data_IF_298835213193
#
_entry.id   IF_298835213193
#
_cell.length_a   1.000
_cell.length_b   1.000
_cell.length_c   1.000
_cell.angle_alpha   90.00
_cell.angle_beta   90.00
_cell.angle_gamma   90.00
#
_symmetry.space_group_name_H-M   'P 1'
#
loop_
_entity.id
_entity.type
_entity.pdbx_description
1 polymer ?
#
# COMPACT_ATOMS: atom_id res chain seq x y z
N UNK A 1 -14.34 -13.71 7.31
CA UNK A 1 -15.20 -13.98 5.88
C UNK A 1 -16.01 -13.32 4.66
N UNK A 2 -16.52 -11.87 5.31
CA UNK A 2 -17.01 -10.85 4.11
C UNK A 2 -16.02 -10.77 2.86
N UNK A 3 -14.37 -10.23 3.35
CA UNK A 3 -13.79 -10.54 2.73
C UNK A 3 -13.55 -11.62 1.43
N UNK A 4 -13.72 -12.73 1.93
CA UNK A 4 -13.64 -14.23 1.14
C UNK A 4 -14.80 -14.30 0.15
N UNK A 5 -16.27 -13.66 1.29
CA UNK A 5 -17.34 -13.96 0.40
C UNK A 5 -17.21 -12.60 -0.79
N UNK A 6 -16.54 -11.71 -0.93
CA UNK A 6 -16.66 -10.47 -1.62
C UNK A 6 -15.88 -10.91 -2.80
N UNK A 7 -14.76 -11.69 -2.48
CA UNK A 7 -14.33 -12.62 -3.56
C UNK A 7 -15.00 -13.64 -4.39
N UNK A 8 -15.35 -14.24 -3.25
CA UNK A 8 -16.45 -15.08 -4.59
C UNK A 8 -17.33 -14.97 -5.09
N UNK A 9 -17.97 -13.89 -4.85
CA UNK A 9 -19.66 -13.13 -4.80
C UNK A 9 -18.96 -12.73 -6.30
N UNK A 10 -17.41 -11.95 -6.52
CA UNK A 10 -17.07 -11.32 -7.56
C UNK A 10 -16.52 -12.79 -8.71
N UNK A 11 -15.59 -13.65 -8.39
CA UNK A 11 -15.63 -14.12 -9.81
C UNK A 11 -16.76 -15.47 -10.20
N UNK A 12 -17.57 -15.02 -9.07
CA UNK A 12 -19.53 -16.20 -9.56
C UNK A 12 -20.14 -14.08 -10.84
N UNK A 13 -20.02 -13.24 -10.42
CA UNK A 13 -20.11 -12.28 -11.37
C UNK A 13 -19.43 -12.55 -12.81
N UNK A 14 -18.35 -13.23 -12.82
CA UNK A 14 -17.16 -12.79 -13.82
C UNK A 14 -17.53 -13.77 -14.69
N UNK A 15 -17.66 -15.53 -14.22
CA UNK A 15 -18.44 -16.29 -14.95
C UNK A 15 -19.03 -16.20 -16.58
N UNK A 16 -20.27 -15.77 -16.56
CA UNK A 16 -21.23 -15.32 -17.70
C UNK A 16 -20.31 -14.92 -19.10
N UNK A 17 -19.13 -13.89 -18.29
CA UNK A 17 -18.39 -13.11 -18.99
C UNK A 17 -16.79 -13.57 -19.72
N UNK A 18 -16.94 -15.24 -19.26
CA UNK A 18 -15.57 -15.77 -19.97
C UNK A 18 -15.73 -15.82 -21.40
N UNK A 19 -16.69 -16.26 -22.32
CA UNK A 19 -16.75 -15.97 -23.72
C UNK A 19 -16.32 -14.20 -24.56
N UNK A 20 -16.44 -13.35 -23.40
CA UNK A 20 -15.86 -12.08 -24.25
C UNK A 20 -14.88 -11.86 -24.06
N UNK A 21 -14.24 -11.15 -25.00
CA UNK A 21 -12.53 -10.82 -25.22
C UNK A 21 -12.08 -10.25 -23.74
N UNK A 22 -10.93 -10.97 -23.68
CA UNK A 22 -9.67 -10.56 -22.58
C UNK A 22 -10.04 -9.37 -21.68
N UNK A 23 -10.07 -8.47 -22.84
CA UNK A 23 -9.72 -6.55 -22.39
C UNK A 23 -10.98 -6.74 -21.47
N UNK A 24 -12.29 -6.77 -21.77
CA UNK A 24 -13.62 -6.84 -21.68
C UNK A 24 -14.02 -7.24 -20.00
N UNK A 25 -13.56 -8.58 -20.01
CA UNK A 25 -13.33 -9.26 -18.56
C UNK A 25 -12.29 -8.36 -17.55
N UNK A 26 -10.97 -7.76 -18.17
CA UNK A 26 -10.46 -7.26 -17.29
C UNK A 26 -11.30 -6.00 -16.67
N UNK A 27 -11.95 -5.12 -17.26
CA UNK A 27 -12.58 -3.99 -17.19
C UNK A 27 -13.78 -4.51 -16.58
N UNK A 28 -14.21 -5.30 -16.50
CA UNK A 28 -15.51 -5.58 -15.85
C UNK A 28 -14.62 -6.07 -14.67
N UNK A 29 -13.76 -6.88 -14.61
CA UNK A 29 -13.34 -7.50 -13.00
C UNK A 29 -13.06 -5.96 -12.08
N UNK A 30 -12.29 -4.58 -13.06
CA UNK A 30 -11.72 -3.42 -12.07
C UNK A 30 -13.02 -2.82 -12.10
N UNK A 31 -13.76 -2.32 -12.92
CA UNK A 31 -15.25 -1.81 -12.34
C UNK A 31 -15.79 -2.47 -11.21
N UNK A 32 -15.81 -4.00 -10.76
CA UNK A 32 -16.68 -4.71 -9.35
C UNK A 32 -15.11 -4.23 -8.46
N UNK A 33 -14.24 -4.31 -8.53
CA UNK A 33 -13.41 -3.77 -7.53
C UNK A 33 -13.45 -2.42 -7.21
N UNK A 34 -13.69 -1.19 -8.02
CA UNK A 34 -14.06 -0.19 -7.63
C UNK A 34 -15.23 0.00 -7.36
N UNK A 35 -16.40 -0.58 -7.12
CA UNK A 35 -17.68 -0.80 -6.47
C UNK A 35 -17.37 -1.39 -5.05
N UNK A 36 -16.44 -2.36 -5.02
CA UNK A 36 -15.96 -2.54 -3.77
C UNK A 36 -15.08 -1.79 -2.93
N UNK A 37 -14.12 -1.11 -3.34
CA UNK A 37 -13.56 0.30 -2.39
C UNK A 37 -14.31 1.21 -2.25
N UNK A 38 -15.46 1.90 -3.55
CA UNK A 38 -16.41 2.26 -3.09
C UNK A 38 -17.13 2.62 -2.07
N UNK A 39 -17.81 0.99 -1.82
CA UNK A 39 -18.38 0.66 -0.62
C UNK A 39 -17.68 0.80 0.76
N UNK A 40 -16.65 0.36 0.71
CA UNK A 40 -15.35 0.28 1.60
C UNK A 40 -15.08 2.09 2.08
N UNK A 41 -14.49 2.74 0.63
CA UNK A 41 -14.71 4.21 1.16
C UNK A 41 -15.91 5.03 1.66
N UNK A 42 -17.26 4.60 1.65
CA UNK A 42 -18.15 4.88 2.00
C UNK A 42 -18.15 4.76 3.50
N UNK A 43 -18.25 3.34 3.96
CA UNK A 43 -17.98 2.75 5.25
C UNK A 43 -17.04 3.14 5.89
N UNK A 44 -15.90 3.63 5.45
CA UNK A 44 -14.56 4.06 6.84
C UNK A 44 -15.11 4.99 7.68
N UNK A 45 -14.31 4.61 8.74
CA UNK A 45 -13.92 6.18 9.36
C UNK A 45 -13.11 6.51 9.09
N UNK A 46 -11.96 5.80 9.00
CA UNK A 46 -10.51 6.11 8.07
C UNK A 46 -9.97 5.88 7.46
N UNK A 47 -9.18 6.69 6.15
CA UNK A 47 -8.08 5.78 4.97
C UNK A 47 -6.85 5.86 5.26
N UNK A 48 -6.40 5.17 4.92
CA UNK A 48 -4.90 4.82 5.06
C UNK A 48 -4.40 4.52 3.33
N UNK A 49 -4.42 5.67 2.85
CA UNK A 49 -3.90 5.69 1.75
C UNK A 49 -2.42 5.78 1.55
N UNK A 50 -2.10 4.96 0.50
CA UNK A 50 -0.79 4.51 0.14
C UNK A 50 0.03 3.82 -1.26
N UNK A 51 0.99 4.57 -1.73
CA UNK A 51 1.24 3.51 -2.94
C UNK A 51 1.30 2.15 -2.49
N UNK A 52 1.39 0.95 -3.60
CA UNK A 52 2.05 -0.21 -3.16
C UNK A 52 3.52 -0.05 -2.77
N UNK A 53 4.41 -1.05 -2.10
CA UNK A 53 5.42 -0.87 -1.35
C UNK A 53 5.87 0.20 -0.47
N UNK A 54 5.51 1.14 0.04
CA UNK A 54 5.74 2.07 0.94
C UNK A 54 5.70 1.75 2.38
N UNK A 55 5.32 0.38 2.97
CA UNK A 55 6.07 0.36 3.78
C UNK A 55 3.97 -0.27 4.99
N UNK A 56 3.35 -0.29 3.94
CA UNK A 56 2.11 -0.40 4.58
C UNK A 56 1.74 -2.01 5.26
N UNK A 57 2.38 -2.94 5.04
CA UNK A 57 2.56 -4.29 5.90
C UNK A 57 2.85 -4.11 7.20
N UNK A 58 4.27 -3.35 7.43
CA UNK A 58 4.65 -3.08 8.41
C UNK A 58 4.26 -2.26 9.47
N UNK A 59 3.77 -1.24 8.90
CA UNK A 59 2.52 -0.37 9.99
C UNK A 59 1.20 -0.82 10.25
N UNK A 60 0.86 -2.12 9.46
CA UNK A 60 -0.41 -2.66 9.79
C UNK A 60 -0.36 -3.52 11.11
N UNK A 61 1.03 -3.93 10.94
CA UNK A 61 1.36 -4.81 11.71
C UNK A 61 1.79 -4.75 13.19
N UNK A 62 2.45 -3.51 12.94
CA UNK A 62 2.43 -2.70 14.24
C UNK A 62 0.94 -2.26 14.82
N UNK A 63 0.12 -1.81 13.86
CA UNK A 63 -1.32 -1.52 14.36
C UNK A 63 -1.88 -2.58 15.15
N UNK A 64 -1.84 -3.39 14.37
CA UNK A 64 -2.24 -4.92 14.67
C UNK A 64 -2.10 -5.27 16.42
N UNK A 65 -0.69 -5.33 16.67
CA UNK A 65 -0.04 -5.44 17.42
C UNK A 65 -0.56 -4.44 18.76
N UNK A 66 -0.79 -2.99 18.77
CA UNK A 66 -1.20 -2.15 19.29
C UNK A 66 -2.83 -2.64 19.61
N UNK A 67 -3.67 -2.98 18.70
CA UNK A 67 -4.85 -3.02 19.30
C UNK A 67 -5.00 -4.75 19.63
N UNK A 68 -4.15 -5.60 19.12
CA UNK A 68 -4.29 -6.85 20.31
C UNK A 68 -4.46 -6.67 21.68
N UNK A 69 -3.43 -6.05 21.63
CA UNK A 69 -2.63 -5.86 23.36
C UNK A 69 -3.88 -4.83 24.42
N UNK A 70 -4.30 -3.56 23.53
CA UNK A 70 -5.36 -2.63 24.55
C UNK A 70 -6.22 -3.33 24.52
N UNK A 71 -7.21 -3.98 23.18
CA UNK A 71 -8.30 -4.24 23.46
C UNK A 71 -8.25 -5.92 23.12
N UNK A 72 -7.69 -6.41 23.55
CA UNK A 72 -7.89 -8.59 23.80
C UNK A 72 -8.06 -8.92 22.40
N UNK A 73 -8.01 -8.44 21.37
CA UNK A 73 -7.94 -8.76 19.89
C UNK A 73 -6.73 -9.94 19.68
N UNK A 74 -7.99 -11.32 19.24
CA UNK A 74 -6.47 -12.06 19.28
C UNK A 74 -5.81 -12.10 18.38
N UNK A 75 -4.77 -12.90 18.50
CA UNK A 75 -3.24 -12.38 17.58
C UNK A 75 -2.95 -12.76 16.31
N UNK A 76 -3.79 -14.08 16.29
CA UNK A 76 -3.83 -14.49 14.56
C UNK A 76 -4.68 -14.06 13.66
N UNK A 77 -5.28 -12.54 14.04
CA UNK A 77 -5.86 -11.63 12.68
C UNK A 77 -5.17 -10.48 12.92
N UNK A 78 -4.99 -10.10 11.71
CA UNK A 78 -3.82 -9.18 11.11
C UNK A 78 -5.53 -7.84 10.94
N UNK A 79 -4.87 -6.71 11.30
CA UNK A 79 -5.61 -5.27 11.04
C UNK A 79 -6.31 -5.41 10.02
N UNK A 80 -7.31 -5.57 9.45
CA UNK A 80 -8.15 -5.39 8.18
C UNK A 80 -9.21 -4.10 7.43
N UNK A 81 -10.32 -3.88 6.76
CA UNK A 81 -10.92 -2.84 6.91
C UNK A 81 -11.62 -2.57 8.09
N UNK A 82 -12.22 -3.98 8.60
CA UNK A 82 -13.71 -3.71 10.02
C UNK A 82 -13.66 -4.94 10.43
N UNK A 83 -12.55 -5.64 10.25
CA UNK A 83 -12.83 -6.64 11.25
C UNK A 83 -12.51 -6.64 12.96
N UNK A 84 -11.29 -5.96 12.81
CA UNK A 84 -11.06 -5.08 14.59
C UNK A 84 -12.53 -4.66 15.07
N UNK A 85 -13.09 -3.79 14.52
CA UNK A 85 -14.12 -2.79 14.41
C UNK A 85 -15.74 -3.85 15.37
N UNK A 86 -15.81 -4.98 14.36
CA UNK A 86 -17.04 -5.51 14.39
C UNK A 86 -16.15 -6.22 16.19
N UNK A 87 -15.26 -7.18 16.56
CA UNK A 87 -14.96 -7.34 17.59
C UNK A 87 -14.76 -6.40 18.63
N UNK A 88 -14.57 -5.20 18.48
CA UNK A 88 -14.25 -4.31 19.83
C UNK A 88 -14.99 -2.83 18.48
N UNK A 89 -15.77 -2.15 18.70
CA UNK A 89 -16.52 -0.98 18.63
C UNK A 89 -15.70 0.42 18.57
N UNK A 90 -14.69 0.14 19.65
CA UNK A 90 -13.92 1.12 20.16
C UNK A 90 -12.69 1.85 19.00
N UNK A 91 -12.09 0.05 18.34
CA UNK A 91 -11.27 0.42 17.25
C UNK A 91 -12.14 0.39 16.00
N UNK A 92 -11.52 2.27 15.32
CA UNK A 92 -12.39 2.62 14.07
C UNK A 92 -11.77 1.64 12.85
N UNK A 93 -12.89 1.87 11.86
CA UNK A 93 -12.54 1.21 10.64
C UNK A 93 -11.37 1.74 9.59
N UNK A 94 -10.58 1.21 9.50
CA UNK A 94 -9.61 1.90 8.80
C UNK A 94 -9.55 1.05 6.89
N UNK A 95 -9.79 2.03 6.22
CA UNK A 95 -9.40 1.41 4.76
C UNK A 95 -8.39 1.71 4.37
N UNK A 96 -7.23 0.62 4.11
CA UNK A 96 -6.04 0.36 3.73
C UNK A 96 -6.21 0.34 2.19
N UNK A 97 -5.98 1.47 1.42
CA UNK A 97 -6.27 1.69 0.15
C UNK A 97 -5.21 1.89 -1.08
N UNK A 98 -4.64 1.88 -2.22
CA UNK A 98 -3.99 2.19 -3.25
C UNK A 98 -5.00 2.98 -4.34
N UNK A 99 -6.40 2.98 -3.73
CA UNK A 99 -7.20 3.93 -5.13
C UNK A 99 -6.71 3.33 -6.27
N UNK A 100 -6.86 2.10 -6.43
CA UNK A 100 -6.39 1.51 -8.37
C UNK A 100 -7.64 1.64 -9.04
N UNK A 101 -8.69 1.36 -7.89
CA UNK A 101 -10.13 0.66 -8.97
C UNK A 101 -10.98 1.23 -8.77
N UNK A 102 -11.19 2.34 -7.77
CA UNK A 102 -12.28 3.60 -7.40
C UNK A 102 -12.37 4.48 -8.66
N UNK A 103 -11.58 4.72 -9.14
CA UNK A 103 -12.08 5.52 -10.91
C UNK A 103 -12.63 4.58 -12.11
N UNK A 104 -12.40 3.38 -11.98
CA UNK A 104 -13.03 2.24 -12.72
C UNK A 104 -14.51 2.05 -12.57
N UNK A 105 -15.32 2.43 -11.19
CA UNK A 105 -16.50 2.46 -10.56
C UNK A 105 -16.83 3.65 -11.05
N UNK A 106 -16.07 5.03 -10.46
CA UNK A 106 -17.01 6.71 -10.37
C UNK A 106 -16.60 7.26 -11.56
N UNK A 107 -15.62 6.71 -12.52
CA UNK A 107 -15.49 7.93 -13.85
C UNK A 107 -14.70 9.05 -13.10
N UNK A 108 -13.86 8.98 -11.70
CA UNK A 108 -12.92 10.07 -11.86
C UNK A 108 -11.36 9.49 -11.84
N UNK A 109 -10.95 10.10 -12.61
CA UNK A 109 -9.76 9.88 -12.95
C UNK A 109 -8.60 10.77 -12.13
N UNK A 110 -8.72 11.92 -12.49
CA UNK A 110 -7.27 12.93 -12.07
C UNK A 110 -8.14 13.72 -10.45
N UNK A 111 -9.07 13.49 -10.43
CA UNK A 111 -9.73 14.27 -8.78
C UNK A 111 -9.49 12.74 -7.83
N UNK A 112 -9.59 13.14 -6.33
CA UNK A 112 -10.54 12.65 -5.32
C UNK A 112 -11.38 13.21 -4.52
N UNK A 113 -12.20 13.29 -5.02
CA UNK A 113 -13.55 13.86 -4.74
C UNK A 113 -14.44 13.24 -3.70
N UNK A 114 -14.16 11.65 -4.10
CA UNK A 114 -14.85 10.54 -3.55
C UNK A 114 -14.16 10.94 -2.24
N UNK A 115 -13.25 11.25 -1.64
CA UNK A 115 -12.58 11.39 -0.36
C UNK A 115 -12.67 12.51 0.46
N UNK A 116 -13.42 13.47 -0.44
CA UNK A 116 -13.02 14.88 0.27
C UNK A 116 -14.00 14.76 1.94
N UNK A 117 -14.81 14.13 2.01
CA UNK A 117 -15.06 14.06 3.42
C UNK A 117 -15.21 12.89 4.68
N UNK A 118 -13.66 12.46 4.22
CA UNK A 118 -12.98 11.65 4.55
C UNK A 118 -11.61 12.15 5.40
N UNK A 119 -11.31 11.23 6.24
CA UNK A 119 -9.82 11.58 7.14
C UNK A 119 -8.88 10.88 6.78
N UNK A 120 -7.43 11.26 6.52
CA UNK A 120 -6.63 10.49 5.83
C UNK A 120 -4.89 9.96 6.58
N UNK A 121 -4.57 9.11 6.53
CA UNK A 121 -3.63 8.72 6.76
C UNK A 121 -2.58 8.66 5.47
N UNK A 122 -2.23 9.48 5.17
CA UNK A 122 -1.16 9.36 3.24
C UNK A 122 0.27 8.73 4.12
N UNK A 123 0.52 7.52 3.70
CA UNK A 123 1.86 6.74 3.90
C UNK A 123 2.73 6.90 2.40
N UNK A 124 3.61 7.75 2.33
CA UNK A 124 4.29 8.22 1.65
C UNK A 124 6.12 7.48 1.83
N UNK A 125 7.00 7.18 0.33
CA UNK A 125 8.05 6.49 0.38
C UNK A 125 8.83 7.52 -0.81
N UNK A 126 10.32 7.39 -0.27
CA UNK A 126 11.02 7.93 -1.79
C UNK A 126 10.61 6.74 -2.84
N UNK A 127 10.04 7.18 -3.92
CA UNK A 127 9.93 7.21 -5.39
C UNK A 127 10.66 5.95 -5.80
N UNK A 128 11.72 6.30 -5.93
CA UNK A 128 12.51 5.51 -6.40
C UNK A 128 12.63 4.11 -5.54
N UNK A 129 12.88 3.99 -4.36
CA UNK A 129 12.68 2.80 -3.55
C UNK A 129 11.57 1.91 -4.04
N UNK A 130 10.40 2.94 -4.12
CA UNK A 130 9.09 2.27 -4.49
C UNK A 130 9.34 1.29 -5.51
N UNK A 131 9.81 1.98 -6.73
CA UNK A 131 9.79 1.66 -7.80
C UNK A 131 10.43 0.20 -7.98
N UNK A 132 11.41 0.78 -7.56
CA UNK A 132 12.55 -0.71 -7.27
C UNK A 132 11.91 -2.01 -6.64
N UNK A 133 11.15 -1.24 -5.34
CA UNK A 133 10.53 -2.56 -4.53
C UNK A 133 9.09 -3.12 -5.18
N UNK A 134 9.15 -2.45 -6.16
CA UNK A 134 7.45 -2.83 -7.15
C UNK A 134 8.25 -3.64 -8.49
N UNK A 135 9.34 -3.74 -8.82
CA UNK A 135 10.09 -4.74 -9.81
C UNK A 135 9.96 -6.10 -9.14
N UNK A 136 10.33 -6.19 -7.79
CA UNK A 136 10.57 -7.08 -7.21
C UNK A 136 9.28 -7.94 -6.87
N UNK A 137 8.09 -7.09 -6.89
CA UNK A 137 6.42 -7.79 -6.17
C UNK A 137 6.40 -7.93 -7.56
N UNK A 138 6.72 -7.33 -8.63
CA UNK A 138 6.17 -7.69 -10.20
C UNK A 138 6.43 -8.86 -10.16
N UNK A 139 8.24 -8.91 -10.60
CA UNK A 139 8.73 -9.94 -11.14
C UNK A 139 8.58 -11.32 -10.56
N UNK A 140 8.51 -11.38 -8.75
CA UNK A 140 8.62 -12.71 -8.18
C UNK A 140 7.29 -12.95 -7.64
N UNK A 141 6.65 -11.93 -7.10
CA UNK A 141 5.31 -12.14 -6.61
C UNK A 141 4.10 -11.83 -7.21
N UNK A 142 4.01 -11.09 -8.62
CA UNK A 142 2.26 -11.05 -8.72
C UNK A 142 1.99 -11.92 -9.47
N UNK A 143 1.02 -12.29 -8.94
CA UNK A 143 -0.16 -13.13 -10.15
C UNK A 143 0.01 -12.57 -11.53
N UNK A 144 -0.55 -13.25 -12.64
CA UNK A 144 -0.70 -13.25 -13.95
C UNK A 144 -1.89 -12.01 -14.34
N UNK A 145 -3.09 -12.90 -13.37
CA UNK A 145 -4.16 -12.00 -13.28
C UNK A 145 -3.81 -10.26 -12.44
N UNK A 146 -3.19 -10.15 -11.62
CA UNK A 146 -3.22 -9.16 -10.92
C UNK A 146 -1.92 -8.15 -11.80
N UNK A 147 -1.20 -9.03 -12.68
CA UNK A 147 -0.37 -7.84 -13.39
C UNK A 147 -1.35 -7.08 -14.40
N UNK A 148 -2.00 -7.94 -15.36
CA UNK A 148 -3.22 -7.64 -16.24
C UNK A 148 -3.92 -6.71 -15.92
N UNK A 149 -4.23 -6.50 -14.58
CA UNK A 149 -5.30 -5.60 -13.82
C UNK A 149 -5.32 -4.85 -13.89
N UNK A 150 -3.52 -4.07 -13.24
CA UNK A 150 -2.64 -2.90 -13.10
C UNK A 150 -2.04 -2.62 -14.38
N UNK A 151 -2.23 -3.17 -15.52
CA UNK A 151 -1.20 -2.27 -16.59
C UNK A 151 0.05 -2.77 -16.41
N UNK A 152 0.61 -3.46 -15.56
CA UNK A 152 2.04 -4.47 -15.68
C UNK A 152 2.64 -4.53 -16.98
N UNK A 153 3.96 -4.82 -16.68
CA UNK A 153 4.56 -5.49 -18.01
C UNK A 153 3.67 -6.95 -17.75
N UNK A 154 3.32 -7.63 -19.43
CA UNK A 154 3.18 -8.97 -19.35
C UNK A 154 4.11 -9.89 -18.50
N UNK A 155 3.42 -11.10 -17.88
CA UNK A 155 3.93 -12.10 -16.65
C UNK A 155 5.08 -12.79 -17.71
N UNK A 156 6.17 -12.95 -16.89
CA UNK A 156 7.30 -13.31 -18.08
C UNK A 156 8.32 -12.17 -18.65
N UNK A 157 7.98 -11.44 -18.74
CA UNK A 157 8.77 -9.89 -19.71
C UNK A 157 10.06 -10.15 -19.25
N UNK A 158 10.93 -10.08 -20.13
CA UNK A 158 12.16 -9.87 -19.76
C UNK A 158 12.58 -8.40 -20.35
N UNK A 159 12.70 -7.89 -18.90
CA UNK A 159 12.69 -6.28 -18.41
C UNK A 159 13.75 -6.14 -17.72
N UNK A 160 14.59 -5.28 -17.77
CA UNK A 160 15.82 -4.73 -16.51
C UNK A 160 14.61 -4.11 -15.43
N UNK A 161 15.85 -3.94 -13.98
CA UNK A 161 15.32 -2.97 -13.01
C UNK A 161 15.19 -1.44 -13.38
N UNK A 162 16.07 -1.23 -14.45
CA UNK A 162 15.97 0.44 -15.21
C UNK A 162 14.98 0.45 -15.98
N UNK A 163 14.29 -0.38 -16.82
CA UNK A 163 13.56 -0.51 -18.03
C UNK A 163 12.02 -0.66 -17.16
N UNK A 164 12.09 -1.16 -15.91
CA UNK A 164 11.33 -1.49 -15.17
C UNK A 164 10.68 0.27 -14.65
N UNK A 165 11.42 0.60 -13.95
CA UNK A 165 11.50 1.83 -12.91
C UNK A 165 10.82 2.90 -13.94
N UNK A 166 11.70 2.95 -15.43
CA UNK A 166 11.08 3.82 -16.11
C UNK A 166 10.00 4.08 -17.29
N UNK A 167 9.23 2.59 -16.51
CA UNK A 167 7.88 2.02 -17.68
C UNK A 167 6.85 3.14 -17.02
N UNK A 168 6.48 3.66 -17.82
CA UNK A 168 5.16 4.72 -18.11
C UNK A 168 4.09 4.24 -16.87
N UNK A 169 3.63 3.18 -17.50
CA UNK A 169 2.17 2.43 -16.34
C UNK A 169 2.42 1.73 -14.97
N UNK A 170 3.88 1.40 -14.88
CA UNK A 170 3.86 0.24 -13.78
C UNK A 170 5.12 1.13 -13.12
N UNK A 171 6.18 1.78 -13.41
CA UNK A 171 7.51 2.71 -12.84
C UNK A 171 7.55 3.84 -12.00
N UNK A 172 8.54 4.59 -11.80
CA UNK A 172 8.82 5.72 -11.50
C UNK A 172 8.03 6.94 -12.24
N UNK A 173 7.33 7.24 -13.34
CA UNK A 173 6.75 7.78 -13.63
C UNK A 173 4.93 8.01 -13.21
N UNK A 174 4.52 6.83 -13.01
CA UNK A 174 3.42 6.70 -12.45
C UNK A 174 2.99 6.47 -11.05
N UNK A 175 4.20 6.41 -10.69
CA UNK A 175 4.80 6.65 -8.84
C UNK A 175 4.36 8.01 -8.84
N UNK A 176 4.91 9.04 -9.38
CA UNK A 176 5.06 10.67 -8.75
C UNK A 176 4.14 10.99 -9.86
N UNK A 177 3.32 10.68 -10.51
CA UNK A 177 1.81 11.29 -11.11
C UNK A 177 1.14 10.82 -9.81
N UNK A 178 0.79 9.44 -9.56
CA UNK A 178 0.25 8.93 -8.38
C UNK A 178 -0.01 10.75 -6.66
N UNK A 179 1.34 10.61 -6.56
CA UNK A 179 1.72 11.87 -5.76
C UNK A 179 1.44 13.07 -5.57
N UNK A 180 2.11 13.14 -7.20
CA UNK A 180 1.58 15.21 -7.84
C UNK A 180 0.19 14.92 -7.09
N UNK A 181 -0.83 14.02 -7.30
CA UNK A 181 -2.02 14.41 -7.66
C UNK A 181 -2.52 14.08 -6.04
N UNK A 182 -2.06 13.58 -5.29
CA UNK A 182 -2.17 13.23 -3.80
C UNK A 182 -1.78 15.08 -3.44
N UNK A 183 -0.59 15.33 -3.47
CA UNK A 183 0.00 16.72 -3.33
C UNK A 183 -1.07 17.48 -3.16
N UNK A 184 -1.75 17.92 -4.58
CA UNK A 184 -3.09 18.92 -4.99
C UNK A 184 -4.10 18.60 -4.03
N UNK A 185 -4.44 17.15 -3.79
CA UNK A 185 -5.86 16.74 -3.57
C UNK A 185 -6.26 16.30 -1.74
N UNK A 186 -4.93 15.87 -1.27
CA UNK A 186 -4.89 16.03 0.28
C UNK A 186 -5.36 16.90 1.14
N UNK A 187 -4.98 18.37 0.65
CA UNK A 187 -5.20 19.93 1.59
C UNK A 187 -7.13 20.20 1.29
N UNK A 188 -7.58 19.43 0.97
CA UNK A 188 -9.50 19.03 0.33
C UNK A 188 -10.01 18.31 1.01
N UNK A 189 -8.95 17.11 2.20
CA UNK A 189 -10.06 16.35 3.22
C UNK A 189 -10.49 16.49 3.98
N UNK A 190 -11.30 16.39 4.88
CA UNK A 190 -11.68 16.56 6.03
C UNK A 190 -10.61 16.61 6.97
N UNK A 191 -9.40 15.69 6.84
CA UNK A 191 -8.58 16.20 8.00
C UNK A 191 -7.34 15.31 7.16
N UNK A 192 -5.70 15.27 7.79
CA UNK A 192 -5.07 14.12 6.99
C UNK A 192 -3.79 14.27 7.63
N UNK A 193 -3.16 13.34 7.93
CA UNK A 193 -1.63 13.23 8.57
C UNK A 193 -0.54 12.66 7.42
N UNK A 194 0.50 13.16 7.46
CA UNK A 194 1.96 12.43 6.24
C UNK A 194 2.60 11.72 7.27
N UNK A 195 2.62 10.31 6.77
CA UNK A 195 3.73 9.35 7.46
C UNK A 195 4.69 9.03 6.03
N UNK A 196 6.00 9.73 6.38
CA UNK A 196 7.16 9.46 5.63
C UNK A 196 7.89 7.92 6.05
N UNK A 197 7.88 7.21 4.95
CA UNK A 197 8.60 5.55 5.25
C UNK A 197 9.64 5.86 6.21
N UNK A 198 11.14 7.03 5.90
CA UNK A 198 11.86 6.58 6.46
C UNK A 198 11.99 7.48 7.77
N UNK A 199 11.18 8.27 7.95
CA UNK A 199 10.84 8.59 9.53
C UNK A 199 10.17 7.62 10.38
N UNK A 200 9.31 6.74 9.51
CA UNK A 200 8.64 5.48 10.35
C UNK A 200 9.49 4.82 10.60
N UNK A 201 10.82 4.68 10.18
CA UNK A 201 12.04 4.12 10.27
C UNK A 201 12.84 4.66 10.62
N UNK A 202 13.18 5.79 10.86
CA UNK A 202 14.36 6.67 12.06
C UNK A 202 13.41 6.28 13.63
N UNK A 203 12.05 6.53 13.91
CA UNK A 203 11.40 7.09 14.92
C UNK A 203 10.05 6.25 15.05
N UNK A 204 9.85 4.83 14.69
CA UNK A 204 8.86 4.25 14.30
C UNK A 204 7.77 4.82 15.42
N UNK A 205 8.35 4.72 16.76
CA UNK A 205 7.00 5.06 17.92
C UNK A 205 6.62 6.37 17.58
N UNK A 206 6.99 7.21 17.35
CA UNK A 206 6.61 8.37 17.05
C UNK A 206 5.57 8.94 16.22
N UNK A 207 6.07 7.73 15.00
CA UNK A 207 4.45 7.94 13.80
C UNK A 207 3.52 6.99 14.43
N UNK A 208 3.52 6.18 15.30
CA UNK A 208 2.75 5.17 15.17
C UNK A 208 1.90 6.35 16.72
N UNK A 209 2.43 7.00 17.46
CA UNK A 209 1.33 8.00 18.37
C UNK A 209 0.65 9.04 17.74
N UNK A 210 1.50 9.28 16.59
CA UNK A 210 1.12 10.78 15.59
C UNK A 210 -0.31 9.82 15.39
N UNK A 211 0.54 8.67 14.16
CA UNK A 211 -1.23 7.79 13.54
C UNK A 211 -2.07 7.26 14.87
N UNK A 212 -2.18 7.35 15.95
CA UNK A 212 -3.09 6.92 16.87
C UNK A 212 -3.57 7.95 17.15
N UNK A 213 -3.23 9.25 17.96
CA UNK A 213 -3.70 10.39 17.71
C UNK A 213 -4.51 10.75 16.73
N UNK A 214 -4.18 10.94 15.72
CA UNK A 214 -5.22 11.00 14.10
C UNK A 214 -6.50 10.50 14.35
N UNK A 215 -6.74 9.04 14.77
CA UNK A 215 -7.32 8.03 14.72
C UNK A 215 -8.51 8.22 15.97
N UNK A 216 -8.15 9.10 17.17
CA UNK A 216 -8.59 9.09 18.13
C UNK A 216 -8.82 7.84 19.00
N UNK A 217 -7.61 7.19 18.68
CA UNK A 217 -7.10 5.78 19.67
C UNK A 217 -6.04 5.81 20.38
N UNK A 218 -5.34 7.03 20.90
CA UNK A 218 -3.97 6.93 21.58
C UNK A 218 -3.84 6.03 22.63
N UNK A 219 -2.24 5.58 22.94
CA UNK A 219 -2.05 4.77 23.20
C UNK A 219 -0.82 5.40 24.08
N UNK A 220 -0.23 4.41 25.11
CA UNK A 220 0.81 4.72 26.35
C UNK A 220 2.12 4.77 25.41
N UNK A 221 3.00 5.20 25.78
CA UNK A 221 4.30 4.50 25.42
C UNK A 221 4.52 3.19 25.44
N UNK A 222 4.32 2.54 26.90
CA UNK A 222 4.79 1.18 26.50
C UNK A 222 3.72 0.14 25.47
N UNK A 223 2.24 0.40 25.55
CA UNK A 223 1.85 0.02 24.55
C UNK A 223 2.35 0.44 23.05
N UNK A 224 2.71 1.47 22.73
CA UNK A 224 3.39 1.67 21.37
C UNK A 224 4.50 1.49 21.26
N UNK A 225 5.61 1.62 22.21
CA UNK A 225 7.06 0.61 22.37
C UNK A 225 6.53 -1.15 22.04
N UNK A 226 5.73 -2.08 22.67
CA UNK A 226 5.04 -3.05 22.15
C UNK A 226 4.96 -3.48 20.82
N UNK A 227 4.38 -2.48 20.10
CA UNK A 227 4.12 -2.38 19.24
C UNK A 227 5.45 -2.45 18.20
N UNK A 228 6.51 -1.93 18.49
CA UNK A 228 7.31 -1.45 17.61
C UNK A 228 8.32 -2.70 17.76
N UNK A 229 8.36 -2.80 19.15
CA UNK A 229 9.31 -4.46 19.52
C UNK A 229 8.84 -5.01 18.14
N UNK A 230 7.56 -5.77 18.79
CA UNK A 230 6.88 -6.95 17.67
C UNK A 230 6.97 -6.65 16.64
N UNK A 231 6.78 -5.55 16.10
CA UNK A 231 6.77 -5.38 14.40
C UNK A 231 8.94 -4.89 13.68
N UNK A 232 9.96 -5.33 15.19
CA UNK A 232 11.30 -5.35 14.63
C UNK A 232 11.91 -6.28 13.03
N UNK A 233 12.66 -5.87 12.21
CA UNK A 233 12.77 -6.59 11.10
C UNK A 233 12.82 -8.18 11.61
N UNK A 234 13.76 -8.63 12.28
CA UNK A 234 13.87 -9.91 12.73
C UNK A 234 12.79 -10.93 12.88
N UNK A 235 11.93 -9.79 13.41
CA UNK A 235 10.31 -10.74 13.76
C UNK A 235 9.48 -10.20 12.70
N UNK A 236 9.32 -9.91 11.95
CA UNK A 236 8.63 -9.66 10.73
C UNK A 236 9.17 -10.78 9.53
N UNK A 237 9.96 -11.03 9.69
CA UNK A 237 10.90 -12.71 8.51
C UNK A 237 10.09 -13.48 9.21
N UNK A 238 10.36 -13.70 10.91
CA UNK A 238 9.77 -14.74 11.24
C UNK A 238 8.24 -15.10 11.06
N UNK A 239 7.57 -13.53 11.19
CA UNK A 239 6.07 -14.16 10.82
C UNK A 239 5.90 -14.28 9.42
N UNK A 240 6.40 -13.81 8.98
CA UNK A 240 6.29 -13.91 7.16
C UNK A 240 6.54 -15.46 6.82
N UNK A 241 7.85 -16.01 7.20
CA UNK A 241 8.45 -17.36 7.36
C UNK A 241 6.62 -18.08 7.93
N UNK A 242 6.58 -17.97 9.23
CA UNK A 242 5.75 -19.13 9.69
C UNK A 242 4.62 -18.59 9.34
N UNK A 243 3.59 -17.59 8.19
CA UNK A 243 2.74 -17.09 7.59
C UNK A 243 1.55 -17.26 8.94
N UNK A 244 2.30 -16.29 10.13
CA UNK A 244 1.40 -16.00 11.72
C UNK A 244 -0.01 -15.54 11.17
N UNK A 245 -0.41 -14.98 9.95
CA UNK A 245 -1.52 -14.26 9.85
C UNK A 245 -2.25 -15.03 8.82
N UNK A 246 -2.23 -16.43 8.66
CA UNK A 246 -3.24 -17.03 7.98
C UNK A 246 -4.74 -16.93 7.82
N UNK A 247 -5.33 -16.50 8.73
CA UNK A 247 -6.53 -15.84 8.78
C UNK A 247 -7.00 -14.92 8.61
N UNK A 248 -6.49 -13.95 8.08
CA UNK A 248 -6.60 -12.77 7.04
C UNK A 248 -5.57 -12.75 5.67
N UNK A 249 -6.07 -13.61 5.23
CA UNK A 249 -5.30 -13.55 4.18
C UNK A 249 -3.54 -14.01 3.68
N UNK A 250 -3.70 -13.95 2.43
CA UNK A 250 -1.58 -14.32 2.18
C UNK A 250 -0.88 -12.73 1.99
N UNK A 251 -1.06 -11.99 3.18
CA UNK A 251 -0.35 -10.34 3.13
C UNK A 251 0.70 -10.24 3.46
N UNK A 252 0.80 -11.66 4.33
CA UNK A 252 2.50 -11.68 4.98
C UNK A 252 2.83 -13.21 4.87
N UNK A 253 3.28 -13.51 3.58
CA UNK A 253 3.80 -14.81 3.26
C UNK A 253 4.72 -14.93 2.14
N UNK A 254 5.31 -15.37 2.03
CA UNK A 254 6.78 -15.56 0.73
C UNK A 254 6.32 -15.91 -0.16
N UNK A 255 6.37 -15.61 -1.17
CA UNK A 255 6.40 -16.02 -2.50
C UNK A 255 6.76 -17.39 -2.78
N UNK A 256 8.32 -17.86 -2.76
CA UNK A 256 8.80 -18.99 -2.31
C UNK A 256 9.80 -18.83 -1.04
N UNK A 257 9.12 -19.99 -0.37
CA UNK A 257 10.07 -20.01 0.66
C UNK A 257 11.65 -20.58 0.49
N UNK A 258 12.19 -19.65 1.07
CA UNK A 258 13.89 -19.69 1.06
C UNK A 258 14.38 -19.03 -0.07
N UNK A 259 13.68 -18.49 -1.27
CA UNK A 259 14.05 -17.55 -2.22
C UNK A 259 13.94 -16.37 -1.88
N UNK A 260 15.18 -15.40 -1.20
CA UNK A 260 14.96 -13.73 -0.55
C UNK A 260 14.09 -12.69 -1.54
N UNK A 261 14.45 -13.09 -2.61
CA UNK A 261 13.53 -11.67 -3.71
C UNK A 261 12.07 -11.82 -3.26
N UNK A 262 11.31 -13.30 -3.20
CA UNK A 262 9.70 -13.61 -2.90
C UNK A 262 9.38 -13.06 -1.73
N UNK A 263 10.03 -12.45 -0.48
CA UNK A 263 9.87 -12.06 0.70
C UNK A 263 9.44 -10.66 0.71
N UNK A 264 8.35 -10.28 1.20
CA UNK A 264 7.97 -9.19 1.69
C UNK A 264 9.13 -8.12 2.26
N UNK A 265 9.43 -8.52 3.30
CA UNK A 265 10.04 -7.89 4.49
C UNK A 265 11.64 -8.20 3.80
N UNK A 266 11.71 -7.62 2.36
CA UNK A 266 13.72 -8.05 1.83
C UNK A 266 14.68 -7.78 2.26
N UNK A 267 14.45 -6.26 2.42
CA UNK A 267 16.12 -5.72 2.88
C UNK A 267 15.59 -4.51 3.60
N UNK A 268 14.33 -3.47 3.13
CA UNK A 268 13.86 -2.60 4.66
C UNK A 268 15.09 -1.73 4.22
N UNK A 269 15.62 -1.30 3.23
CA UNK A 269 16.95 -0.36 3.28
C UNK A 269 16.13 1.04 2.73
N UNK A 270 16.48 2.06 3.45
CA UNK A 270 16.42 3.43 2.52
C UNK A 270 17.34 3.77 2.23
N UNK A 271 17.29 4.44 0.88
CA UNK A 271 18.01 4.41 -0.04
C UNK A 271 18.71 3.46 -0.64
N UNK A 272 18.12 2.00 -0.58
CA UNK A 272 18.39 0.97 -1.63
C UNK A 272 18.33 1.14 -2.93
N UNK A 273 17.82 1.76 -3.36
CA UNK A 273 17.62 1.83 -4.82
C UNK A 273 18.99 2.30 -5.62
N UNK A 274 20.01 2.93 -5.08
CA UNK A 274 21.26 3.09 -5.52
C UNK A 274 21.84 2.15 -5.89
N UNK A 275 21.85 0.79 -5.16
CA UNK A 275 22.42 -0.58 -5.35
C UNK A 275 21.91 -1.15 -6.70
N UNK A 276 21.21 -0.84 -7.88
CA UNK A 276 21.02 -1.33 -8.44
C UNK A 276 21.34 -0.92 -10.21
N UNK A 277 21.87 0.45 -9.62
CA UNK A 277 21.95 1.05 -10.97
C UNK A 277 23.29 1.59 -11.08
N UNK A 278 24.06 1.88 -12.53
CA UNK A 278 25.11 2.97 -12.19
C UNK A 278 25.11 4.15 -12.16
N UNK A 279 25.54 5.05 -12.49
CA UNK A 279 25.91 6.79 -12.17
C UNK A 279 24.92 7.21 -13.18
N UNK A 280 25.12 6.52 -14.54
CA UNK A 280 24.24 7.15 -15.93
C UNK A 280 22.73 7.35 -15.27
N UNK A 281 22.72 5.75 -14.90
CA UNK A 281 20.78 5.24 -14.71
C UNK A 281 20.56 6.37 -13.61
N UNK A 282 21.11 6.68 -12.38
CA UNK A 282 20.79 6.89 -11.14
C UNK A 282 20.35 8.48 -11.82
N UNK A 283 21.25 9.20 -12.71
CA UNK A 283 21.22 10.99 -13.27
C UNK A 283 19.89 10.74 -13.49
N UNK A 284 19.63 9.86 -14.50
CA UNK A 284 18.62 9.88 -14.93
C UNK A 284 17.03 9.48 -14.25
N UNK A 285 16.79 8.64 -13.15
CA UNK A 285 16.37 8.78 -12.24
C UNK A 285 16.14 9.95 -11.04
N UNK A 286 17.35 10.24 -10.57
CA UNK A 286 17.06 11.41 -9.76
C UNK A 286 17.17 12.91 -10.21
N UNK A 287 17.10 13.11 -11.70
CA UNK A 287 16.65 14.40 -12.41
C UNK A 287 14.98 13.92 -12.56
N UNK A 288 14.16 13.11 -13.13
CA UNK A 288 13.07 12.78 -13.19
C UNK A 288 12.50 12.97 -12.05
N UNK A 289 12.65 12.73 -10.90
CA UNK A 289 12.24 12.80 -9.47
C UNK A 289 11.65 14.53 -9.11
N UNK A 290 13.33 15.29 -9.53
CA UNK A 290 13.36 16.82 -9.26
C UNK A 290 12.43 17.10 -9.70
N UNK A 291 12.69 16.60 -11.20
CA UNK A 291 11.83 18.20 -12.20
C UNK A 291 10.42 17.66 -12.20
N UNK A 292 9.78 16.41 -11.67
CA UNK A 292 8.82 15.94 -12.21
C UNK A 292 7.23 16.23 -11.17
N UNK A 293 8.50 15.61 -9.73
CA UNK A 293 7.71 15.29 -8.24
C UNK A 293 7.56 17.20 -8.09
N UNK A 294 6.36 17.24 -7.45
CA UNK A 294 6.27 18.08 -6.11
C UNK A 294 6.85 18.33 -4.58
N UNK A 295 7.19 18.91 -4.24
CA UNK A 295 7.83 18.86 -3.12
C UNK A 295 7.23 18.44 -2.06
N UNK A 296 5.54 18.65 -2.22
CA UNK A 296 4.62 18.60 -0.95
C UNK A 296 5.05 17.36 0.35
N UNK A 297 5.82 16.40 -0.64
CA UNK A 297 6.14 15.06 0.35
C UNK A 297 8.05 14.72 0.70
N UNK A 298 8.31 15.71 0.57
CA UNK A 298 9.63 15.90 0.35
C UNK A 298 10.83 15.09 -0.46
N UNK A 299 10.52 14.60 -1.71
CA UNK A 299 11.35 13.79 -2.50
C UNK A 299 11.60 14.44 -3.41
N UNK A 300 10.91 15.57 -4.18
CA UNK A 300 11.39 16.13 -5.17
C UNK A 300 11.16 17.78 -5.16
N UNK A 301 10.96 18.03 -6.36
CA UNK A 301 11.00 19.65 -6.27
C UNK A 301 12.08 20.59 -5.83
N UNK A 302 13.49 21.29 -6.43
CA UNK A 302 13.61 22.43 -5.91
C UNK A 302 12.60 23.13 -5.64
N UNK A 303 12.52 23.23 -3.98
CA UNK A 303 11.70 24.55 -3.36
C UNK A 303 11.66 25.82 -4.11
N UNK A 304 10.21 25.62 -4.58
CA UNK A 304 10.39 26.91 -5.44
C UNK A 304 11.02 28.15 -6.12
N UNK A 305 11.37 27.93 -7.03
CA UNK A 305 12.26 29.78 -7.61
C UNK A 305 10.84 30.25 -7.27
#
# INVERSE_FOLDING_TARGET
>A
MRETWSHISRELLLLPLYPLPARRRINADRWLRGREEHRKLQLADYILMSWGKSGRTWLRVMMSRFYQQKYGIPSKYMLGFDNYHRMNPAIPSVFFTHGNYLRNYTGRWDDKQDFYGKKIVMLVRDPRDVAVSQFFQWKYRMKRRKKALNWYPPHNADISVFDFVMNEDAGLPCIIRFFNIWARELPKVTGSVVIRYEDMRREPAEALQQIFAFLGTPGTEAEIQDAVDFAAYENMKKLEEKNAFKSSGSRLVPGKKGDPNTYKVRRAKVGGYRDYFDDEQLAQIDAMVEETMLPDFGYGGKAGA
#
